data_IF_069962157364
#
_entry.id   IF_069962157364
#
_cell.length_a   1.000
_cell.length_b   1.000
_cell.length_c   1.000
_cell.angle_alpha   90.00
_cell.angle_beta   90.00
_cell.angle_gamma   90.00
#
_symmetry.space_group_name_H-M   'P 1'
#
loop_
_entity.id
_entity.type
_entity.pdbx_description
1 polymer ?
#
# COMPACT_ATOMS: atom_id res chain seq x y z
N UNK A 1 -29.95 53.48 -23.08
CA UNK A 1 -29.73 52.83 -21.53
C UNK A 1 -30.52 51.46 -21.60
N UNK A 2 -28.88 50.34 -21.44
CA UNK A 2 -29.14 49.39 -20.98
C UNK A 2 -29.29 49.14 -19.58
N UNK A 3 -30.55 48.14 -18.75
CA UNK A 3 -30.28 48.00 -17.57
C UNK A 3 -30.11 46.27 -17.17
N UNK A 4 -29.27 46.22 -17.13
CA UNK A 4 -28.48 44.70 -16.86
C UNK A 4 -29.44 44.04 -15.77
N UNK A 5 -30.06 43.05 -15.73
CA UNK A 5 -30.85 42.50 -14.48
C UNK A 5 -29.63 41.95 -13.41
N UNK A 6 -29.64 42.43 -12.49
CA UNK A 6 -29.08 41.80 -11.03
C UNK A 6 -29.20 40.48 -11.23
N UNK A 7 -27.94 39.40 -11.04
CA UNK A 7 -28.08 37.84 -11.25
C UNK A 7 -28.03 37.69 -9.18
N UNK A 8 -29.21 37.41 -9.07
CA UNK A 8 -28.98 37.17 -7.54
C UNK A 8 -28.63 35.72 -7.31
N UNK A 9 -27.74 35.57 -7.32
CA UNK A 9 -27.19 33.51 -6.47
C UNK A 9 -27.05 32.99 -5.50
N UNK A 10 -27.47 33.68 -4.23
CA UNK A 10 -27.43 33.70 -3.00
C UNK A 10 -28.34 33.46 -2.41
N UNK A 11 -29.26 32.59 -3.09
CA UNK A 11 -30.56 32.18 -2.07
C UNK A 11 -30.75 30.89 -2.75
N UNK A 12 -30.15 29.62 -2.41
CA UNK A 12 -31.07 27.83 -2.58
C UNK A 12 -31.37 27.98 -0.82
N UNK A 13 -33.08 28.18 -1.14
CA UNK A 13 -33.45 27.60 0.18
C UNK A 13 -33.19 25.92 0.04
N UNK A 14 -32.34 25.44 0.24
CA UNK A 14 -32.28 24.06 1.22
C UNK A 14 -32.26 24.28 2.30
N UNK A 15 -34.13 23.49 3.01
CA UNK A 15 -34.10 23.07 3.70
C UNK A 15 -34.55 24.26 5.35
N UNK A 16 -35.56 24.62 4.68
CA UNK A 16 -36.37 25.15 6.37
C UNK A 16 -37.42 24.48 6.29
N UNK A 17 -37.47 22.94 6.85
CA UNK A 17 -38.58 22.28 6.98
C UNK A 17 -37.81 21.18 7.64
N UNK A 18 -38.32 20.91 9.14
CA UNK A 18 -38.87 19.38 9.95
C UNK A 18 -38.14 18.05 9.27
N UNK A 19 -38.40 17.82 8.07
CA UNK A 19 -37.80 16.69 7.17
C UNK A 19 -36.56 16.94 7.06
N UNK A 20 -35.42 18.21 6.91
CA UNK A 20 -34.83 18.55 6.76
C UNK A 20 -33.26 17.70 7.77
N UNK A 21 -33.92 18.20 8.78
CA UNK A 21 -33.20 17.73 10.06
C UNK A 21 -33.21 16.40 10.46
N UNK A 22 -34.32 15.88 10.21
CA UNK A 22 -34.02 14.27 9.88
C UNK A 22 -33.00 13.70 9.08
N UNK A 23 -33.26 14.22 8.20
CA UNK A 23 -31.72 13.78 6.97
C UNK A 23 -30.37 14.28 7.86
N UNK A 24 -30.35 14.40 8.50
CA UNK A 24 -29.49 15.50 8.99
C UNK A 24 -28.77 14.36 10.25
N UNK A 25 -29.73 13.45 10.77
CA UNK A 25 -29.87 12.31 11.87
C UNK A 25 -29.43 11.20 11.29
N UNK A 26 -30.10 11.14 10.25
CA UNK A 26 -29.43 9.86 8.78
C UNK A 26 -28.39 9.91 8.87
N UNK A 27 -27.54 10.90 8.39
CA UNK A 27 -26.63 11.24 7.38
C UNK A 27 -25.52 11.08 8.52
N UNK A 28 -25.58 11.44 9.77
CA UNK A 28 -25.03 11.58 10.67
C UNK A 28 -24.66 10.18 11.52
N UNK A 29 -25.80 8.99 11.69
CA UNK A 29 -26.30 7.88 11.73
C UNK A 29 -25.54 6.98 11.02
N UNK A 30 -25.66 6.85 9.59
CA UNK A 30 -24.41 6.33 8.76
C UNK A 30 -23.17 6.61 9.24
N UNK A 31 -22.81 8.00 9.15
CA UNK A 31 -21.22 8.00 8.97
C UNK A 31 -20.70 7.49 10.58
N UNK A 32 -21.78 7.79 11.56
CA UNK A 32 -20.98 7.35 13.40
C UNK A 32 -21.23 5.26 12.73
N UNK A 33 -21.85 4.72 12.17
CA UNK A 33 -21.80 3.30 11.63
C UNK A 33 -20.97 2.57 11.05
N UNK A 34 -20.27 3.55 10.10
CA UNK A 34 -18.81 3.62 9.20
C UNK A 34 -18.05 3.65 9.97
N UNK A 35 -17.94 4.48 10.76
CA UNK A 35 -16.54 4.81 11.70
C UNK A 35 -16.59 3.59 12.89
N UNK A 36 -17.67 3.19 13.45
CA UNK A 36 -17.84 1.67 14.52
C UNK A 36 -17.45 0.36 13.37
N UNK A 37 -18.02 0.41 11.87
CA UNK A 37 -17.24 -0.33 11.31
C UNK A 37 -15.60 -0.80 10.94
N UNK A 38 -15.17 0.25 10.51
CA UNK A 38 -13.72 0.61 10.22
C UNK A 38 -12.85 0.08 11.19
N UNK A 39 -13.20 0.78 13.05
CA UNK A 39 -12.57 0.47 13.58
C UNK A 39 -12.33 -1.01 13.86
N UNK A 40 -13.25 -1.38 13.92
CA UNK A 40 -13.85 -3.20 14.20
C UNK A 40 -12.74 -4.14 13.09
N UNK A 41 -12.46 -3.67 11.92
CA UNK A 41 -11.61 -4.17 10.95
C UNK A 41 -10.24 -4.02 11.25
N UNK A 42 -9.90 -2.83 12.42
CA UNK A 42 -8.98 -2.78 12.63
C UNK A 42 -8.34 -3.55 14.03
N UNK A 43 -9.23 -4.27 14.62
CA UNK A 43 -8.66 -4.93 15.87
C UNK A 43 -8.47 -6.31 15.37
N UNK A 44 -9.07 -6.55 14.20
CA UNK A 44 -8.95 -7.93 13.69
C UNK A 44 -7.94 -8.09 13.44
N UNK A 45 -6.71 -6.78 12.48
CA UNK A 45 -5.71 -7.15 12.45
C UNK A 45 -4.64 -7.31 13.10
N UNK A 46 -4.70 -6.52 14.43
CA UNK A 46 -3.75 -6.65 15.56
C UNK A 46 -3.61 -7.70 16.73
N UNK A 47 -4.39 -9.16 16.16
CA UNK A 47 -4.66 -10.10 17.04
C UNK A 47 -4.38 -11.15 16.24
N UNK A 48 -2.58 -11.19 15.90
CA UNK A 48 -2.39 -12.39 15.57
C UNK A 48 -2.65 -13.57 16.77
N UNK A 49 -3.46 -14.74 16.31
CA UNK A 49 -3.45 -16.22 17.08
C UNK A 49 -1.69 -16.69 16.94
N UNK A 50 -1.49 -16.11 18.19
CA UNK A 50 -0.14 -17.28 18.66
C UNK A 50 -0.65 -18.67 18.42
N UNK A 51 0.44 -19.33 17.93
CA UNK A 51 0.32 -21.13 17.77
C UNK A 51 1.32 -20.92 19.33
N UNK A 52 0.42 -21.70 19.95
CA UNK A 52 1.25 -22.66 20.86
C UNK A 52 1.77 -23.60 20.41
N UNK A 53 3.35 -23.86 20.41
CA UNK A 53 3.83 -25.06 20.16
C UNK A 53 3.92 -25.89 21.17
N UNK A 54 3.57 -27.01 20.87
CA UNK A 54 3.59 -28.16 21.51
C UNK A 54 4.70 -28.66 22.30
N UNK A 55 5.10 -28.64 23.51
CA UNK A 55 6.41 -28.78 24.26
C UNK A 55 6.68 -30.46 23.72
N UNK A 56 7.72 -30.43 22.57
CA UNK A 56 8.56 -31.70 22.36
C UNK A 56 9.54 -31.76 23.28
N UNK A 57 9.76 -32.64 24.22
CA UNK A 57 10.67 -32.99 25.38
C UNK A 57 12.13 -33.48 23.99
N UNK A 58 12.97 -33.13 24.28
CA UNK A 58 14.01 -33.43 24.30
C UNK A 58 14.61 -34.50 24.63
N UNK A 59 14.92 -34.77 23.17
CA UNK A 59 15.82 -36.19 23.17
C UNK A 59 17.03 -36.54 24.13
N UNK A 60 17.37 -37.34 24.63
CA UNK A 60 18.58 -37.27 25.55
C UNK A 60 20.01 -37.96 23.62
N UNK A 61 20.69 -37.40 23.82
CA UNK A 61 22.33 -37.31 23.09
C UNK A 61 22.77 -38.90 23.20
N UNK A 62 23.69 -39.83 22.09
CA UNK A 62 23.93 -39.20 20.62
C UNK A 62 23.76 -40.88 20.72
N UNK A 63 23.46 -40.78 18.64
CA UNK A 63 24.23 -42.30 18.05
C UNK A 63 25.17 -41.47 16.96
N UNK A 64 26.76 -41.92 17.41
CA UNK A 64 27.94 -41.79 16.36
C UNK A 64 27.32 -41.85 14.85
N UNK A 65 26.91 -41.41 13.82
CA UNK A 65 26.55 -41.23 12.34
C UNK A 65 27.07 -40.17 11.79
N UNK A 66 28.45 -40.36 10.94
CA UNK A 66 29.28 -39.95 10.41
C UNK A 66 28.89 -38.79 9.57
N UNK A 67 29.84 -37.81 9.62
CA UNK A 67 29.41 -36.22 9.80
C UNK A 67 28.51 -35.99 8.44
N UNK A 68 27.49 -36.04 8.62
CA UNK A 68 26.07 -36.02 7.94
C UNK A 68 26.51 -34.10 7.42
N UNK A 69 27.01 -33.85 6.74
CA UNK A 69 27.10 -32.41 5.82
C UNK A 69 25.86 -31.83 6.34
N UNK A 70 25.80 -30.39 6.76
CA UNK A 70 24.61 -29.78 7.34
C UNK A 70 24.28 -29.52 5.74
N UNK A 71 22.71 -30.44 5.28
CA UNK A 71 21.75 -30.32 4.52
C UNK A 71 21.49 -29.05 4.30
N UNK A 72 21.31 -28.29 4.77
CA UNK A 72 20.99 -26.42 5.36
C UNK A 72 21.66 -25.96 4.14
N UNK A 73 23.07 -26.53 3.41
CA UNK A 73 24.03 -25.58 2.87
C UNK A 73 23.90 -25.68 1.67
N UNK A 74 23.30 -26.96 1.51
CA UNK A 74 23.05 -27.48 -0.11
C UNK A 74 21.35 -26.43 -0.51
N UNK A 75 21.80 -25.76 -1.38
CA UNK A 75 20.80 -25.19 -2.14
C UNK A 75 19.81 -25.92 -2.58
N UNK A 76 18.74 -26.95 -1.85
CA UNK A 76 18.47 -28.18 -2.40
C UNK A 76 16.90 -27.58 -1.99
N UNK A 77 16.35 -26.33 -1.69
CA UNK A 77 15.05 -25.74 -1.27
C UNK A 77 15.29 -24.48 -1.94
N UNK A 78 15.76 -24.46 -2.84
CA UNK A 78 16.07 -23.18 -3.24
C UNK A 78 16.78 -21.75 -3.17
N UNK A 79 17.65 -21.30 -3.38
CA UNK A 79 18.22 -19.91 -2.96
C UNK A 79 16.75 -19.18 -2.78
N UNK A 80 16.15 -18.83 -1.82
CA UNK A 80 15.27 -17.83 -1.68
C UNK A 80 16.59 -16.09 -1.37
N UNK A 81 17.55 -16.17 -2.65
CA UNK A 81 17.91 -15.26 -2.63
C UNK A 81 16.82 -14.24 -3.37
N UNK A 82 15.32 -13.61 -2.99
CA UNK A 82 14.56 -13.40 -3.45
C UNK A 82 14.99 -11.34 -2.88
N UNK A 83 16.34 -11.47 -2.72
CA UNK A 83 16.73 -10.15 -3.19
C UNK A 83 17.06 -9.09 -4.31
N UNK A 84 15.90 -8.68 -4.57
CA UNK A 84 15.53 -8.32 -5.56
C UNK A 84 16.74 -6.69 -5.57
N UNK A 85 17.40 -6.84 -6.69
CA UNK A 85 18.61 -5.78 -6.19
C UNK A 85 18.16 -4.06 -5.75
N UNK A 86 18.63 -3.82 -5.20
CA UNK A 86 18.56 -2.41 -4.76
C UNK A 86 19.11 -1.90 -5.68
N UNK A 87 18.14 -0.82 -6.06
CA UNK A 87 18.52 0.06 -7.41
C UNK A 87 19.34 1.21 -6.95
N UNK A 88 20.40 1.63 -7.87
CA UNK A 88 21.70 2.40 -7.42
C UNK A 88 21.05 3.63 -7.96
N UNK A 89 19.71 3.84 -8.54
CA UNK A 89 19.09 5.24 -9.46
C UNK A 89 18.33 6.25 -8.24
N UNK A 90 18.81 7.38 -8.68
CA UNK A 90 18.45 8.77 -7.33
C UNK A 90 17.63 9.34 -7.96
N UNK A 91 16.33 8.49 -8.31
CA UNK A 91 14.85 8.72 -7.82
C UNK A 91 14.54 9.03 -6.16
N UNK A 92 13.64 10.22 -6.24
CA UNK A 92 13.21 10.65 -4.76
C UNK A 92 12.19 10.09 -4.95
N UNK A 93 11.92 9.17 -4.27
CA UNK A 93 10.22 8.74 -3.83
C UNK A 93 9.65 9.54 -2.94
N UNK A 94 8.89 10.32 -3.21
CA UNK A 94 7.98 11.47 -2.11
C UNK A 94 6.93 10.68 -1.52
N UNK A 95 6.77 10.15 -1.80
CA UNK A 95 5.35 8.83 -1.27
C UNK A 95 4.73 7.77 -1.58
N UNK A 96 4.64 6.53 -1.25
CA UNK A 96 4.03 5.31 -1.60
C UNK A 96 2.61 5.07 -1.03
N UNK A 97 1.78 4.89 -2.06
CA UNK A 97 0.19 4.35 -1.60
C UNK A 97 0.09 3.53 -2.32
N UNK A 98 0.08 2.63 -1.40
CA UNK A 98 -0.15 0.96 -1.83
C UNK A 98 -1.62 0.85 -1.46
N UNK A 99 -2.26 -0.12 -2.47
CA UNK A 99 -3.62 -0.64 -2.21
C UNK A 99 -3.17 -2.43 -2.78
N UNK A 100 -4.48 -3.48 -2.23
CA UNK A 100 -4.22 -5.09 -2.60
C UNK A 100 -4.43 -5.22 -4.19
N UNK A 101 -5.03 -4.33 -4.85
CA UNK A 101 -4.84 -3.94 -6.10
C UNK A 101 -4.32 -2.84 -6.71
N UNK A 102 -3.28 -3.35 -8.21
CA UNK A 102 -2.61 -2.88 -8.45
C UNK A 102 -3.02 -1.68 -9.23
N UNK A 103 -4.28 -1.42 -9.72
CA UNK A 103 -5.15 -0.04 -10.22
C UNK A 103 -5.30 0.60 -9.23
N UNK A 104 -5.59 0.63 -8.16
CA UNK A 104 -5.36 1.47 -6.42
C UNK A 104 -4.17 1.84 -6.06
N UNK A 105 -3.12 1.50 -6.70
CA UNK A 105 -1.40 1.96 -5.60
C UNK A 105 -1.19 2.77 -6.54
N UNK A 106 -0.42 4.05 -6.25
CA UNK A 106 0.62 4.57 -6.59
C UNK A 106 1.82 5.63 -6.20
N UNK A 107 2.46 5.73 -6.82
CA UNK A 107 3.91 6.29 -6.66
C UNK A 107 3.99 7.24 -6.60
N UNK A 108 4.39 8.62 -5.56
CA UNK A 108 4.92 10.25 -6.34
C UNK A 108 6.46 10.18 -6.15
N UNK A 109 6.80 10.39 -7.13
CA UNK A 109 8.38 10.48 -8.09
C UNK A 109 8.98 11.69 -8.03
N UNK A 110 9.57 12.19 -8.00
CA UNK A 110 10.40 13.38 -8.23
C UNK A 110 11.60 12.82 -9.45
N UNK A 111 11.36 13.88 -10.38
CA UNK A 111 12.20 13.47 -11.21
C UNK A 111 13.83 14.14 -10.84
N UNK A 112 14.59 13.25 -11.81
CA UNK A 112 16.19 14.01 -11.74
C UNK A 112 15.92 15.65 -12.68
N UNK A 113 15.53 16.66 -11.95
CA UNK A 113 15.81 18.13 -12.82
C UNK A 113 14.06 18.23 -12.94
N UNK A 114 13.40 17.84 -12.69
CA UNK A 114 11.99 18.48 -12.07
C UNK A 114 11.41 18.81 -10.80
N UNK A 115 10.81 20.09 -10.68
CA UNK A 115 10.22 21.14 -9.78
C UNK A 115 9.52 20.09 -9.01
N UNK A 116 8.66 19.46 -9.87
CA UNK A 116 7.26 18.84 -9.26
C UNK A 116 7.01 17.35 -9.35
N UNK A 117 6.92 16.96 -8.32
CA UNK A 117 6.53 15.30 -8.03
C UNK A 117 5.21 14.94 -8.88
N UNK A 118 5.41 13.97 -9.29
CA UNK A 118 4.63 13.71 -10.49
C UNK A 118 3.76 11.74 -9.77
N UNK A 119 2.93 11.56 -9.84
CA UNK A 119 2.21 10.27 -9.39
C UNK A 119 2.22 9.45 -10.60
N UNK A 120 2.78 8.14 -10.28
CA UNK A 120 2.94 7.09 -11.37
C UNK A 120 1.84 5.88 -11.08
N UNK A 121 1.64 4.86 -11.97
CA UNK A 121 0.74 4.17 -11.78
C UNK A 121 2.02 2.31 -12.25
N UNK A 122 1.17 1.63 -11.73
CA UNK A 122 2.17 0.05 -12.29
C UNK A 122 1.80 0.39 -13.64
N UNK A 123 2.89 -0.15 -14.72
CA UNK A 123 2.60 -0.30 -16.08
C UNK A 123 3.08 1.31 -16.73
N UNK A 124 3.29 2.03 -16.12
CA UNK A 124 3.64 3.57 -16.31
C UNK A 124 5.16 3.69 -16.85
N UNK A 125 5.52 4.47 -17.41
CA UNK A 125 6.78 4.37 -17.59
C UNK A 125 7.79 5.83 -16.87
N UNK A 126 8.50 5.44 -16.20
CA UNK A 126 9.01 6.50 -15.02
C UNK A 126 10.40 7.62 -16.16
N UNK A 127 10.36 8.78 -15.37
CA UNK A 127 11.56 9.22 -15.93
C UNK A 127 13.05 8.62 -15.75
N UNK A 128 14.22 8.45 -17.28
CA UNK A 128 15.18 7.58 -17.55
C UNK A 128 14.44 6.41 -18.28
N UNK A 129 13.74 6.50 -18.24
CA UNK A 129 12.68 5.39 -19.59
C UNK A 129 12.79 3.64 -18.92
N UNK A 130 12.40 4.39 -17.50
CA UNK A 130 12.14 2.93 -16.70
C UNK A 130 10.60 2.78 -16.51
N UNK A 131 10.22 1.37 -16.33
CA UNK A 131 8.97 0.89 -15.83
C UNK A 131 8.70 0.67 -14.54
N UNK A 132 7.90 1.17 -14.31
CA UNK A 132 6.70 0.85 -13.15
C UNK A 132 6.35 -0.47 -12.96
N UNK A 133 6.73 -1.30 -12.37
CA UNK A 133 6.62 -2.72 -12.63
C UNK A 133 5.34 -3.04 -11.48
N UNK A 134 5.64 -2.66 -10.13
CA UNK A 134 4.74 -2.58 -9.14
C UNK A 134 4.70 -2.42 -7.49
N UNK A 135 4.02 -1.57 -7.29
CA UNK A 135 4.32 -0.58 -5.62
C UNK A 135 3.93 -1.84 -4.74
N UNK A 136 4.70 -1.94 -3.69
CA UNK A 136 5.10 -2.51 -2.49
C UNK A 136 4.24 -1.82 -1.25
N UNK A 137 4.32 -1.98 -0.03
CA UNK A 137 4.31 -1.44 1.28
C UNK A 137 5.17 -0.15 1.76
N UNK A 138 6.54 -1.07 1.31
CA UNK A 138 7.93 -0.25 1.84
C UNK A 138 8.31 0.07 0.94
N UNK A 139 8.56 -0.27 -0.68
CA UNK A 139 9.16 -0.07 -1.71
C UNK A 139 8.49 -0.27 -2.79
N UNK A 140 9.56 0.13 -4.14
CA UNK A 140 8.84 -0.02 -5.55
C UNK A 140 9.54 -1.25 -6.35
N UNK A 141 8.71 -1.56 -6.81
CA UNK A 141 9.66 -2.33 -8.39
C UNK A 141 9.71 -2.00 -9.65
N UNK A 142 10.82 -1.43 -10.02
CA UNK A 142 11.05 -1.33 -11.42
C UNK A 142 11.82 -2.00 -12.21
N UNK A 143 11.69 -1.77 -13.65
CA UNK A 143 12.34 -2.51 -14.57
C UNK A 143 12.77 -1.57 -15.63
N UNK A 144 14.30 -1.48 -15.70
CA UNK A 144 15.36 -1.31 -16.22
C UNK A 144 16.35 -2.17 -17.01
N UNK A 145 16.52 -2.01 -18.49
CA UNK A 145 17.17 -2.65 -19.02
C UNK A 145 16.68 -3.92 -19.27
N UNK A 146 15.75 -4.74 -18.73
CA UNK A 146 14.91 -5.67 -19.03
C UNK A 146 15.01 -6.55 -17.42
N UNK A 147 15.78 -6.12 -16.71
CA UNK A 147 15.70 -6.67 -15.06
C UNK A 147 14.80 -5.48 -14.16
N UNK A 148 14.55 -6.34 -13.53
CA UNK A 148 13.80 -5.94 -12.47
C UNK A 148 14.48 -5.97 -11.04
N UNK A 149 13.95 -4.34 -10.57
CA UNK A 149 15.15 -3.62 -9.32
C UNK A 149 13.94 -3.09 -8.91
N UNK A 150 14.33 -2.54 -7.11
CA UNK A 150 13.60 -2.74 -5.94
C UNK A 150 14.40 -1.30 -5.28
N UNK A 151 13.12 -0.24 -5.48
CA UNK A 151 13.70 1.36 -5.04
C UNK A 151 13.14 0.74 -3.62
#
# INVERSE_FOLDING_TARGET
MLRWPQLNWFSHPYFRGRRAEQWGYVVIGLLVLLIIFQVLSLVKVLSPETPIAPLIAKPTTPLNIAPIQPIPTLHLFGVTSNEIPLSSLNLKITGIFYAPDDQHSYVVIEGPGEPLSKLYRPGESLPGGILLVKVLPDSVLIKRNGQVEKC
#
